data_IF_527679299400
#
_entry.id   IF_527679299400
#
_cell.length_a   1.000
_cell.length_b   1.000
_cell.length_c   1.000
_cell.angle_alpha   90.00
_cell.angle_beta   90.00
_cell.angle_gamma   90.00
#
_symmetry.space_group_name_H-M   'P 1'
#
loop_
_entity.id
_entity.type
_entity.pdbx_description
1 polymer ?
#
# COMPACT_ATOMS: atom_id res chain seq x y z
N UNK A 1 15.81 -1.39 -37.12
CA UNK A 1 14.79 -0.91 -36.94
C UNK A 1 14.62 0.18 -38.34
N UNK A 2 13.48 -0.42 -39.05
CA UNK A 2 13.46 -0.03 -40.32
C UNK A 2 12.27 1.01 -40.68
N UNK A 3 12.34 2.58 -41.01
CA UNK A 3 11.74 3.35 -40.53
C UNK A 3 11.03 3.70 -42.10
N UNK A 4 9.52 4.43 -41.99
CA UNK A 4 8.80 4.46 -43.34
C UNK A 4 8.61 5.77 -43.24
N UNK A 5 8.41 6.25 -44.35
CA UNK A 5 7.74 8.26 -44.56
C UNK A 5 5.87 7.57 -44.56
N UNK A 6 6.06 8.14 -43.54
CA UNK A 6 4.24 8.51 -43.19
C UNK A 6 3.62 9.68 -43.18
N UNK A 7 2.54 9.60 -44.47
CA UNK A 7 1.95 10.97 -45.05
C UNK A 7 0.57 11.11 -43.29
N UNK A 8 0.80 12.30 -42.62
CA UNK A 8 -0.38 12.73 -41.97
C UNK A 8 -0.75 13.71 -42.28
N UNK A 9 -2.29 14.02 -41.71
CA UNK A 9 -2.93 15.04 -41.94
C UNK A 9 -3.67 15.64 -40.60
N UNK A 10 -2.66 16.82 -39.90
CA UNK A 10 -3.80 17.06 -39.06
C UNK A 10 -4.21 18.93 -38.94
N UNK A 11 -5.35 19.24 -38.86
CA UNK A 11 -5.98 21.05 -38.81
C UNK A 11 -5.83 20.86 -40.66
N UNK A 12 -6.33 20.14 -41.52
CA UNK A 12 -6.37 20.35 -42.50
C UNK A 12 -4.63 20.69 -43.36
N UNK A 13 -3.44 20.48 -42.69
CA UNK A 13 -2.55 20.62 -43.22
C UNK A 13 -1.47 18.85 -43.29
N UNK A 14 -1.47 18.96 -44.36
CA UNK A 14 -0.96 17.53 -44.53
C UNK A 14 0.89 17.60 -44.31
N UNK A 15 1.82 16.79 -43.91
CA UNK A 15 3.18 16.71 -43.58
C UNK A 15 3.55 14.75 -43.57
N UNK A 16 4.87 14.97 -43.98
CA UNK A 16 5.06 13.55 -43.71
C UNK A 16 6.11 13.37 -42.70
N UNK A 17 6.33 12.33 -41.89
CA UNK A 17 7.07 12.14 -41.14
C UNK A 17 7.71 10.53 -41.23
N UNK A 18 8.95 10.84 -40.81
CA UNK A 18 10.07 9.47 -40.80
C UNK A 18 9.16 8.61 -39.53
N UNK A 19 8.48 7.70 -39.40
CA UNK A 19 8.05 6.95 -38.47
C UNK A 19 8.34 5.35 -38.26
N UNK A 20 9.15 4.67 -37.34
CA UNK A 20 9.16 3.37 -37.10
C UNK A 20 7.74 2.67 -37.70
N UNK A 21 8.31 1.58 -38.01
CA UNK A 21 7.15 0.65 -38.58
C UNK A 21 5.73 -0.07 -37.40
N UNK A 22 6.49 -0.40 -36.06
CA UNK A 22 6.01 -0.79 -35.14
C UNK A 22 4.99 0.82 -34.54
N UNK A 23 5.57 1.86 -34.67
CA UNK A 23 4.68 3.03 -33.93
C UNK A 23 4.35 4.24 -35.10
N UNK A 24 3.61 3.51 -36.10
CA UNK A 24 2.78 3.71 -37.16
C UNK A 24 1.34 4.20 -36.70
N UNK A 25 0.41 3.21 -35.92
CA UNK A 25 -0.90 3.05 -34.88
C UNK A 25 -0.70 4.42 -34.04
N UNK A 26 0.24 4.50 -32.97
CA UNK A 26 0.74 5.84 -32.09
C UNK A 26 0.71 7.11 -32.66
N UNK A 27 1.01 6.78 -33.90
CA UNK A 27 1.53 8.52 -34.49
C UNK A 27 0.20 8.99 -35.53
N UNK A 28 -0.70 8.01 -35.78
CA UNK A 28 -1.88 8.48 -36.38
C UNK A 28 -2.93 8.71 -35.29
N UNK A 29 -2.96 7.94 -34.03
CA UNK A 29 -3.68 8.71 -32.43
C UNK A 29 -3.22 9.79 -32.58
N UNK A 30 -2.27 9.93 -32.43
CA UNK A 30 -1.09 11.33 -31.82
C UNK A 30 -1.55 12.42 -32.86
N UNK A 31 -1.56 12.43 -33.98
CA UNK A 31 -2.72 12.94 -35.25
C UNK A 31 -3.75 13.85 -34.51
N UNK A 32 -4.22 12.22 -35.07
CA UNK A 32 -6.11 12.67 -34.28
C UNK A 32 -6.09 13.86 -32.93
N UNK A 33 -5.60 13.23 -32.04
CA UNK A 33 -5.80 13.78 -30.72
C UNK A 33 -4.80 15.46 -30.41
N UNK A 34 -3.74 15.74 -31.53
CA UNK A 34 -3.67 17.52 -31.85
C UNK A 34 -4.82 17.50 -32.65
N UNK A 35 -5.63 17.01 -33.42
CA UNK A 35 -6.53 17.73 -34.64
C UNK A 35 -7.15 18.02 -33.76
N UNK A 36 -7.84 16.80 -32.56
CA UNK A 36 -9.16 17.26 -31.75
C UNK A 36 -8.84 18.87 -30.42
N UNK A 37 -7.26 18.41 -30.17
CA UNK A 37 -7.44 20.20 -28.71
C UNK A 37 -7.28 20.76 -29.93
N UNK A 38 -6.41 21.11 -31.05
CA UNK A 38 -6.78 22.34 -31.81
C UNK A 38 -7.98 22.75 -32.59
N UNK A 39 -8.92 21.89 -32.72
CA UNK A 39 -10.48 21.99 -33.19
C UNK A 39 -10.78 22.72 -31.93
N UNK A 40 -10.90 22.38 -30.14
CA UNK A 40 -11.48 22.82 -29.38
C UNK A 40 -10.95 23.69 -28.85
N UNK A 41 -9.55 24.21 -29.21
CA UNK A 41 -8.70 25.26 -28.72
C UNK A 41 -9.16 26.55 -29.57
N UNK A 42 -9.04 26.40 -31.05
CA UNK A 42 -10.21 27.06 -31.99
C UNK A 42 -11.14 27.61 -30.82
N UNK A 43 -12.20 26.80 -30.46
CA UNK A 43 -13.91 26.55 -30.56
C UNK A 43 -13.85 27.45 -29.02
N UNK A 44 -12.76 27.34 -27.89
CA UNK A 44 -12.90 27.84 -26.25
C UNK A 44 -12.22 29.48 -27.08
N UNK A 45 -11.40 29.61 -27.59
CA UNK A 45 -10.32 30.98 -27.52
C UNK A 45 -10.60 31.53 -28.43
N UNK A 46 -11.59 31.63 -29.76
CA UNK A 46 -11.66 32.25 -30.89
C UNK A 46 -10.60 32.62 -31.90
N UNK A 47 -9.28 31.91 -31.73
CA UNK A 47 -8.16 32.36 -32.41
C UNK A 47 -8.90 31.84 -33.61
N UNK A 48 -8.32 32.24 -35.17
CA UNK A 48 -8.26 31.44 -36.09
C UNK A 48 -7.14 31.59 -36.58
N UNK A 49 -6.02 31.76 -36.25
CA UNK A 49 -4.58 31.44 -36.58
C UNK A 49 -4.19 30.28 -36.32
N UNK A 50 -3.85 29.51 -37.01
CA UNK A 50 -3.77 28.36 -37.40
C UNK A 50 -2.02 27.96 -36.41
N UNK A 51 -1.02 28.75 -36.90
CA UNK A 51 -0.03 29.01 -36.05
C UNK A 51 -0.02 28.92 -34.36
N UNK A 52 -0.59 30.06 -34.17
CA UNK A 52 -0.92 30.28 -32.76
C UNK A 52 -1.87 29.61 -32.12
N UNK A 53 -2.59 28.53 -32.49
CA UNK A 53 -3.44 27.65 -31.92
C UNK A 53 -2.41 26.70 -31.74
N UNK A 54 -1.32 25.82 -32.85
CA UNK A 54 -0.54 25.20 -32.67
C UNK A 54 1.03 25.41 -31.31
N UNK A 55 1.12 26.62 -31.29
CA UNK A 55 1.94 27.30 -30.60
C UNK A 55 1.31 27.11 -28.91
N UNK A 56 0.47 27.31 -28.54
CA UNK A 56 -0.79 26.82 -27.59
C UNK A 56 -0.99 26.09 -27.34
N UNK A 57 -1.44 25.16 -28.11
CA UNK A 57 -1.16 23.70 -28.15
C UNK A 57 -0.28 22.76 -27.24
N UNK A 58 0.54 22.90 -28.37
CA UNK A 58 1.86 22.48 -27.70
C UNK A 58 2.42 22.89 -26.37
N UNK A 59 2.97 24.42 -25.75
CA UNK A 59 2.48 24.55 -24.21
C UNK A 59 1.53 24.12 -23.61
N UNK A 60 0.44 23.57 -24.07
CA UNK A 60 -0.19 22.79 -22.92
C UNK A 60 0.12 21.60 -23.11
N UNK A 61 0.19 20.71 -24.11
CA UNK A 61 0.76 19.51 -23.80
C UNK A 61 2.37 19.14 -22.94
N UNK A 62 3.10 20.71 -23.05
CA UNK A 62 4.41 20.25 -22.23
C UNK A 62 3.73 20.63 -20.84
N UNK A 63 3.18 21.18 -20.59
CA UNK A 63 2.70 21.55 -19.16
C UNK A 63 1.87 19.91 -18.88
N UNK A 64 1.02 19.31 -19.45
CA UNK A 64 0.21 18.36 -19.20
C UNK A 64 1.32 17.35 -18.80
N UNK A 65 2.22 16.97 -20.10
CA UNK A 65 4.06 16.03 -19.13
C UNK A 65 4.27 16.53 -18.42
N UNK A 66 4.72 17.42 -17.85
CA UNK A 66 5.30 17.58 -17.11
C UNK A 66 4.63 17.79 -15.67
N UNK A 67 3.30 18.15 -15.99
CA UNK A 67 2.31 17.61 -14.39
C UNK A 67 2.33 16.11 -14.32
N UNK A 68 2.45 15.31 -15.00
CA UNK A 68 2.38 14.16 -15.24
C UNK A 68 3.72 13.33 -14.88
N UNK A 69 4.64 13.89 -15.12
CA UNK A 69 5.83 13.02 -14.08
C UNK A 69 6.03 13.86 -12.85
N UNK A 70 5.57 14.65 -12.64
CA UNK A 70 5.57 15.37 -11.49
C UNK A 70 4.45 14.22 -10.36
N UNK A 71 3.31 13.95 -10.48
CA UNK A 71 2.80 13.21 -10.19
C UNK A 71 3.06 11.69 -10.13
N UNK A 72 3.57 11.32 -11.56
CA UNK A 72 4.22 10.09 -11.12
C UNK A 72 5.36 9.66 -10.14
N UNK A 73 6.40 10.86 -10.14
CA UNK A 73 7.85 10.69 -9.19
C UNK A 73 7.21 11.28 -7.41
N UNK A 74 5.58 12.22 -7.47
CA UNK A 74 4.94 12.00 -6.30
C UNK A 74 4.41 10.57 -5.31
N UNK A 75 3.77 10.08 -6.16
CA UNK A 75 3.30 9.01 -6.08
C UNK A 75 4.31 7.39 -5.84
N UNK A 76 5.65 7.66 -6.65
CA UNK A 76 6.67 6.62 -6.58
C UNK A 76 7.33 6.84 -4.85
N UNK A 77 7.16 8.34 -4.54
CA UNK A 77 7.91 8.70 -3.22
C UNK A 77 7.25 7.88 -1.94
N UNK A 78 5.68 8.47 -2.06
CA UNK A 78 4.66 7.96 -1.59
C UNK A 78 4.47 6.46 -1.35
N UNK A 79 4.55 6.02 -2.15
CA UNK A 79 4.70 4.09 -2.53
C UNK A 79 5.92 3.72 -1.17
N UNK A 80 7.51 4.48 -1.88
CA UNK A 80 8.64 4.11 -1.11
C UNK A 80 8.03 4.11 0.57
N UNK A 81 7.95 5.34 1.08
CA UNK A 81 7.40 5.66 1.96
C UNK A 81 6.40 4.65 2.73
N UNK A 82 5.49 4.26 2.22
CA UNK A 82 4.70 3.00 2.81
C UNK A 82 5.30 1.59 2.57
N UNK A 83 6.36 1.35 1.97
CA UNK A 83 6.85 0.42 1.79
C UNK A 83 7.70 0.04 2.77
N UNK A 84 8.33 1.16 2.92
CA UNK A 84 9.78 1.26 4.64
C UNK A 84 8.67 1.09 5.49
N UNK A 85 7.49 1.59 5.93
CA UNK A 85 6.63 1.60 7.13
C UNK A 85 6.23 0.31 7.31
N UNK A 86 5.74 -0.73 5.94
CA UNK A 86 5.71 -1.79 5.83
C UNK A 86 6.53 -3.07 6.94
N UNK A 87 7.99 -2.32 6.45
CA UNK A 87 9.13 -2.89 5.98
C UNK A 87 9.35 -2.94 7.80
N UNK A 88 9.30 -1.36 8.26
CA UNK A 88 9.65 -1.38 9.77
C UNK A 88 9.31 -2.30 10.73
N UNK A 89 7.44 -2.34 10.56
CA UNK A 89 6.13 -2.85 10.70
C UNK A 89 6.92 -4.23 10.85
N UNK A 90 6.95 -5.43 10.10
CA UNK A 90 7.11 -6.49 10.02
C UNK A 90 8.58 -6.80 10.88
N UNK A 91 9.73 -5.93 10.75
CA UNK A 91 11.12 -6.06 11.60
C UNK A 91 10.60 -6.13 13.41
N UNK A 92 9.49 -4.89 13.63
CA UNK A 92 9.37 -5.17 14.91
C UNK A 92 8.00 -6.12 15.61
N UNK A 93 7.57 -6.52 14.51
CA UNK A 93 7.02 -8.00 14.62
C UNK A 93 7.88 -9.06 15.09
N UNK A 94 8.41 -9.57 14.00
CA UNK A 94 9.70 -10.00 14.08
C UNK A 94 10.17 -10.15 15.41
N UNK A 95 10.72 -9.09 15.88
CA UNK A 95 11.40 -8.79 17.53
C UNK A 95 10.94 -8.98 18.51
N UNK A 96 9.62 -8.29 18.23
CA UNK A 96 8.46 -8.89 19.60
C UNK A 96 8.61 -10.64 19.36
N UNK A 97 8.04 -11.45 18.68
CA UNK A 97 8.15 -12.52 18.70
C UNK A 97 9.60 -13.58 19.26
N UNK A 98 10.80 -13.03 18.71
CA UNK A 98 12.08 -13.62 19.21
C UNK A 98 12.44 -13.00 21.02
N UNK A 99 11.59 -12.14 21.32
CA UNK A 99 11.76 -11.45 22.63
C UNK A 99 10.43 -12.68 23.54
N UNK A 100 9.80 -12.80 22.84
CA UNK A 100 8.82 -13.76 23.54
C UNK A 100 9.19 -15.12 23.96
N UNK A 101 9.55 -15.98 22.98
CA UNK A 101 10.23 -16.94 22.88
C UNK A 101 11.71 -17.21 24.17
N UNK A 102 11.83 -16.42 24.51
CA UNK A 102 13.09 -16.00 25.59
C UNK A 102 12.89 -16.33 26.60
N UNK A 103 11.31 -15.73 26.88
CA UNK A 103 10.48 -15.86 28.22
C UNK A 103 10.12 -17.20 28.84
N UNK A 104 10.03 -18.11 27.78
CA UNK A 104 9.46 -19.73 28.43
C UNK A 104 10.16 -20.84 29.51
N UNK A 105 11.33 -20.31 29.52
CA UNK A 105 12.40 -21.29 30.11
C UNK A 105 13.05 -21.20 31.62
N UNK A 106 12.02 -20.34 32.03
CA UNK A 106 12.21 -19.63 33.83
C UNK A 106 10.87 -19.65 35.02
N UNK A 107 10.46 -21.08 34.79
CA UNK A 107 9.24 -21.26 35.22
C UNK A 107 8.88 -22.69 35.43
N UNK A 108 9.77 -23.46 36.08
CA UNK A 108 9.34 -24.82 36.62
C UNK A 108 9.78 -24.78 37.82
N UNK A 109 8.88 -25.37 38.93
CA UNK A 109 9.49 -24.88 40.31
C UNK A 109 9.78 -26.32 40.69
N UNK A 110 10.80 -26.97 41.81
CA UNK A 110 10.96 -28.43 41.56
C UNK A 110 10.08 -29.02 42.70
N UNK A 111 9.48 -30.01 42.23
CA UNK A 111 8.82 -31.54 42.53
C UNK A 111 9.88 -31.30 43.93
N UNK A 112 8.87 -31.93 45.20
CA UNK A 112 9.89 -32.60 46.09
C UNK A 112 9.42 -34.04 46.37
N UNK A 113 11.01 -35.26 46.35
CA UNK A 113 10.97 -36.46 45.96
C UNK A 113 9.81 -36.85 47.15
N UNK A 114 9.09 -37.45 46.62
CA UNK A 114 8.73 -38.55 47.81
C UNK A 114 9.62 -39.33 48.22
N UNK A 115 9.41 -39.21 49.61
CA UNK A 115 10.23 -40.40 50.85
C UNK A 115 9.14 -40.53 51.74
N UNK A 116 7.99 -42.15 51.93
CA UNK A 116 7.57 -42.36 52.88
C UNK A 116 8.50 -43.81 53.10
N UNK A 117 8.75 -44.02 54.24
CA UNK A 117 7.93 -44.93 54.71
C UNK A 117 7.58 -45.00 56.44
N UNK A 118 6.50 -44.75 56.96
CA UNK A 118 5.83 -45.86 58.45
C UNK A 118 6.28 -45.61 59.52
N UNK A 119 5.91 -45.97 60.38
CA UNK A 119 4.75 -45.42 61.34
C UNK A 119 5.44 -45.44 62.64
N UNK A 120 5.19 -44.63 64.08
CA UNK A 120 5.12 -44.53 65.49
C UNK A 120 4.67 -43.29 66.53
N UNK A 121 3.62 -42.91 66.74
CA UNK A 121 3.33 -42.42 68.18
C UNK A 121 3.75 -41.52 68.60
N UNK A 122 3.39 -40.79 69.38
CA UNK A 122 2.12 -40.44 69.98
C UNK A 122 1.28 -39.01 70.58
N UNK A 123 0.42 -39.48 71.20
CA UNK A 123 -0.51 -38.10 72.06
C UNK A 123 0.16 -37.14 71.39
N UNK A 124 -0.86 -36.13 71.78
CA UNK A 124 -1.65 -35.02 72.66
C UNK A 124 -2.86 -33.70 72.22
N UNK A 125 -3.92 -34.19 72.16
CA UNK A 125 -4.88 -33.03 72.34
C UNK A 125 -5.41 -32.20 71.25
N UNK A 126 -6.71 -32.49 71.09
CA UNK A 126 -7.40 -31.71 70.77
C UNK A 126 -7.87 -30.52 71.43
N UNK A 127 -8.69 -29.60 71.23
CA UNK A 127 -9.46 -29.47 69.95
C UNK A 127 -9.79 -27.90 69.79
N UNK A 128 -9.82 -27.54 68.75
CA UNK A 128 -11.69 -26.21 68.58
C UNK A 128 -12.02 -26.46 67.48
N UNK A 129 -13.19 -26.70 66.60
CA UNK A 129 -14.09 -25.90 67.01
C UNK A 129 -14.27 -24.79 66.70
N UNK A 130 -15.23 -24.24 65.10
CA UNK A 130 -16.61 -24.48 65.02
C UNK A 130 -17.06 -23.56 63.99
N UNK A 131 -18.14 -24.26 63.13
CA UNK A 131 -19.40 -23.54 62.28
C UNK A 131 -18.61 -22.80 61.21
N UNK A 132 -19.19 -23.94 60.17
CA UNK A 132 -20.61 -23.17 59.57
C UNK A 132 -21.20 -21.94 59.39
N UNK A 133 -20.91 -21.40 57.75
CA UNK A 133 -22.67 -21.30 57.61
C UNK A 133 -22.74 -20.52 56.06
N UNK A 134 -23.60 -20.87 55.64
CA UNK A 134 -24.11 -20.35 54.52
C UNK A 134 -23.51 -19.24 53.16
N UNK A 135 -23.75 -19.85 51.77
CA UNK A 135 -25.43 -20.28 51.55
C UNK A 135 -25.66 -18.66 50.90
N UNK A 136 -26.12 -18.08 49.72
CA UNK A 136 -26.56 -17.29 48.54
C UNK A 136 -26.49 -17.16 47.71
N UNK A 137 -26.76 -17.78 46.46
CA UNK A 137 -28.20 -17.34 45.64
C UNK A 137 -27.20 -16.82 44.68
N UNK A 138 -27.51 -17.54 43.43
CA UNK A 138 -27.65 -17.11 41.63
C UNK A 138 -28.98 -17.41 41.48
N UNK A 139 -29.77 -15.99 40.88
CA UNK A 139 -30.79 -16.14 39.95
C UNK A 139 -30.45 -15.69 38.81
N UNK A 140 -30.32 -17.22 38.12
CA UNK A 140 -30.61 -16.71 36.47
C UNK A 140 -32.11 -16.81 36.05
N UNK A 141 -32.70 -15.47 35.14
CA UNK A 141 -33.69 -15.47 34.44
C UNK A 141 -34.08 -14.42 33.86
N UNK A 142 -34.03 -15.28 32.19
CA UNK A 142 -34.37 -14.48 30.87
C UNK A 142 -34.18 -13.10 30.91
#
# INVERSE_FOLDING_TARGET
MTTQRVDISVFGRSFRVNCPTEQKEALELAALDLDTRLTELKNRTGVSNVEQLVFIAALNVCHELAQERTKTADFAHTMEARIRVLQNTIEQALLQHTSIDSVEQITTPPSPLSSNPLPSQDLLSQPTEDSLSTDATYEEGE
#
